data_IF_645773479455
#
_entry.id   IF_645773479455
#
_cell.length_a   1.000
_cell.length_b   1.000
_cell.length_c   1.000
_cell.angle_alpha   90.00
_cell.angle_beta   90.00
_cell.angle_gamma   90.00
#
_symmetry.space_group_name_H-M   'P 1'
#
loop_
_entity.id
_entity.type
_entity.pdbx_description
1 polymer ?
#
# COMPACT_ATOMS: atom_id res chain seq x y z
N UNK A 1 72.49 -3.55 -21.30
CA UNK A 1 71.27 -3.76 -22.16
C UNK A 1 70.41 -4.83 -21.49
N UNK A 2 69.18 -4.54 -21.70
CA UNK A 2 67.68 -5.31 -21.67
C UNK A 2 67.39 -5.38 -20.02
N UNK A 3 67.16 -4.79 -18.85
CA UNK A 3 66.34 -5.14 -17.73
C UNK A 3 65.09 -4.31 -17.08
N UNK A 4 65.33 -2.46 -18.09
CA UNK A 4 64.19 -2.14 -18.08
C UNK A 4 62.65 -2.26 -18.48
N UNK A 5 62.34 -3.06 -19.72
CA UNK A 5 61.38 -3.08 -20.22
C UNK A 5 60.49 -4.35 -19.18
N UNK A 6 61.03 -5.21 -18.96
CA UNK A 6 60.05 -6.17 -18.10
C UNK A 6 59.64 -5.32 -16.93
N UNK A 7 59.89 -4.76 -16.21
CA UNK A 7 59.16 -4.03 -15.09
C UNK A 7 58.03 -2.90 -15.78
N UNK A 8 58.20 -2.20 -16.37
CA UNK A 8 57.04 -1.11 -16.89
C UNK A 8 56.34 -1.99 -18.02
N UNK A 9 56.71 -3.16 -18.56
CA UNK A 9 55.05 -4.44 -19.41
C UNK A 9 54.42 -4.82 -17.63
N UNK A 10 54.69 -4.99 -16.39
CA UNK A 10 54.21 -5.65 -15.76
C UNK A 10 53.69 -4.82 -14.93
N UNK A 11 54.22 -3.42 -14.67
CA UNK A 11 52.60 -2.23 -13.77
C UNK A 11 52.34 -1.77 -14.75
N UNK A 12 52.35 -2.00 -16.28
CA UNK A 12 51.57 -1.47 -17.79
C UNK A 12 50.34 -2.33 -17.09
N UNK A 13 50.34 -3.83 -17.09
CA UNK A 13 49.64 -5.11 -16.85
C UNK A 13 48.99 -5.27 -15.94
N UNK A 14 49.60 -4.59 -14.28
CA UNK A 14 48.70 -4.80 -13.18
C UNK A 14 47.53 -3.33 -13.71
N UNK A 15 47.93 -2.36 -13.41
CA UNK A 15 47.20 -1.19 -13.85
C UNK A 15 45.73 -0.99 -14.98
N UNK A 16 45.81 -2.30 -15.17
CA UNK A 16 44.43 -2.14 -16.17
C UNK A 16 43.96 -3.54 -15.71
N UNK A 17 44.24 -4.06 -14.65
CA UNK A 17 43.10 -5.48 -13.88
C UNK A 17 42.42 -4.17 -12.69
N UNK A 18 42.99 -2.79 -12.71
CA UNK A 18 41.65 -1.58 -11.63
C UNK A 18 41.48 -1.34 -12.70
N UNK A 19 40.86 -0.97 -13.58
CA UNK A 19 39.73 -0.45 -14.55
C UNK A 19 38.79 -1.00 -14.14
N UNK A 20 37.50 -0.96 -13.29
CA UNK A 20 36.54 -0.78 -13.22
C UNK A 20 35.65 -2.35 -13.45
N UNK A 21 35.44 -3.27 -11.84
CA UNK A 21 34.28 -4.12 -11.68
C UNK A 21 33.23 -3.27 -11.80
N UNK A 22 32.84 -2.53 -13.08
CA UNK A 22 31.47 -2.41 -13.14
C UNK A 22 30.92 -3.62 -12.81
N UNK A 23 30.09 -3.91 -11.72
CA UNK A 23 29.77 -5.24 -11.17
C UNK A 23 28.47 -4.43 -11.77
N UNK A 24 27.59 -5.68 -12.81
CA UNK A 24 26.45 -5.57 -12.93
C UNK A 24 25.58 -5.69 -11.89
N UNK A 25 24.40 -4.43 -11.51
CA UNK A 25 23.91 -4.40 -10.39
C UNK A 25 23.11 -5.84 -10.77
N UNK A 26 22.66 -6.39 -9.70
CA UNK A 26 22.36 -7.89 -9.27
C UNK A 26 20.79 -7.69 -9.99
N UNK A 27 19.95 -8.67 -10.35
CA UNK A 27 18.48 -8.25 -10.11
C UNK A 27 17.85 -7.89 -8.64
N UNK A 28 18.32 -8.52 -7.62
CA UNK A 28 17.80 -8.14 -6.72
C UNK A 28 18.24 -6.81 -6.02
N UNK A 29 19.77 -6.40 -6.51
CA UNK A 29 19.96 -4.74 -5.94
C UNK A 29 18.77 -3.55 -6.79
N UNK A 30 18.39 -4.04 -8.09
CA UNK A 30 17.75 -3.22 -8.94
C UNK A 30 16.28 -3.27 -8.43
N UNK A 31 15.71 -4.54 -8.37
CA UNK A 31 14.09 -4.69 -7.45
C UNK A 31 14.17 -3.49 -6.46
N UNK A 32 15.57 -3.61 -5.13
CA UNK A 32 15.44 -2.72 -4.21
C UNK A 32 15.61 -1.11 -4.22
N UNK A 33 16.18 -1.17 -6.03
CA UNK A 33 16.48 0.56 -5.99
C UNK A 33 15.28 0.82 -6.21
N UNK A 34 14.44 0.14 -7.40
CA UNK A 34 13.20 0.13 -7.84
C UNK A 34 12.19 0.76 -6.88
N UNK A 35 12.01 -0.33 -5.35
CA UNK A 35 10.96 0.12 -4.72
C UNK A 35 11.17 1.39 -3.83
N UNK A 36 12.52 1.80 -4.23
CA UNK A 36 12.96 2.54 -3.46
C UNK A 36 12.90 4.42 -4.10
N UNK A 37 13.18 4.61 -5.27
CA UNK A 37 12.86 5.47 -6.48
C UNK A 37 11.01 5.54 -6.56
N UNK A 38 10.53 4.45 -6.63
CA UNK A 38 8.90 4.53 -7.01
C UNK A 38 8.20 4.74 -5.70
N UNK A 39 8.74 4.80 -4.62
CA UNK A 39 7.82 5.52 -3.36
C UNK A 39 7.35 4.48 -2.68
N UNK A 40 7.14 3.16 -3.58
CA UNK A 40 6.29 2.16 -2.83
C UNK A 40 6.86 1.92 -1.40
N UNK A 41 8.33 1.97 -0.73
CA UNK A 41 9.15 1.51 0.04
C UNK A 41 8.49 2.54 1.05
N UNK A 42 8.24 4.14 1.01
CA UNK A 42 7.96 5.01 1.83
C UNK A 42 6.34 5.08 2.03
N UNK A 43 5.59 4.43 1.23
CA UNK A 43 4.19 4.15 1.45
C UNK A 43 3.84 3.27 2.36
N UNK A 44 4.93 2.31 2.25
CA UNK A 44 4.70 1.16 3.33
C UNK A 44 4.93 1.07 4.96
N UNK A 45 5.82 2.34 4.90
CA UNK A 45 6.25 2.75 6.10
C UNK A 45 5.35 4.09 6.77
N UNK A 46 4.66 4.60 5.80
CA UNK A 46 3.52 5.59 6.18
C UNK A 46 2.64 4.91 7.11
N UNK A 47 2.01 3.67 6.52
CA UNK A 47 0.74 2.56 6.59
C UNK A 47 0.19 2.62 8.29
N UNK A 48 1.29 2.46 9.42
CA UNK A 48 0.69 2.39 10.48
C UNK A 48 0.05 3.95 11.29
N UNK A 49 1.13 4.94 10.84
CA UNK A 49 0.59 6.40 11.24
C UNK A 49 -0.79 6.59 10.68
N UNK A 50 -0.68 6.58 9.52
CA UNK A 50 -2.47 6.87 8.56
C UNK A 50 -3.40 6.00 9.09
N UNK A 51 -3.25 4.46 9.74
CA UNK A 51 -3.85 3.93 10.58
C UNK A 51 -4.47 4.47 11.76
N UNK A 52 -3.12 4.97 12.62
CA UNK A 52 -3.65 5.45 13.95
C UNK A 52 -4.43 7.04 13.02
N UNK A 53 -3.95 7.62 12.74
CA UNK A 53 -4.94 8.93 12.04
C UNK A 53 -6.32 8.85 12.07
N UNK A 54 -6.50 7.34 11.30
CA UNK A 54 -7.75 7.03 10.61
C UNK A 54 -8.60 6.79 12.08
N UNK A 55 -7.57 6.05 13.62
CA UNK A 55 -8.59 5.49 14.15
C UNK A 55 -9.01 6.81 15.13
N UNK A 56 -7.95 7.76 15.22
CA UNK A 56 -8.86 8.86 16.08
C UNK A 56 -9.37 9.76 15.18
N UNK A 57 -9.72 10.00 14.39
CA UNK A 57 -10.80 10.93 13.41
C UNK A 57 -11.72 9.96 13.71
N UNK A 58 -12.18 8.80 13.01
CA UNK A 58 -13.20 7.73 13.67
C UNK A 58 -13.73 7.34 15.04
N UNK A 59 -12.85 7.56 15.98
CA UNK A 59 -12.90 7.57 17.65
C UNK A 59 -13.98 8.96 17.44
N UNK A 60 -13.88 10.23 16.95
CA UNK A 60 -14.69 11.15 17.29
C UNK A 60 -16.35 11.35 17.07
N UNK A 61 -16.29 10.85 15.58
CA UNK A 61 -17.71 10.29 15.63
C UNK A 61 -18.07 9.12 15.73
N UNK A 62 -17.68 7.95 16.52
CA UNK A 62 -18.33 6.95 16.65
C UNK A 62 -19.16 6.85 17.91
N UNK A 63 -20.64 5.83 17.73
CA UNK A 63 -21.19 5.30 18.84
C UNK A 63 -19.89 4.20 19.88
N UNK A 64 -19.69 3.99 19.58
CA UNK A 64 -18.75 2.98 20.09
C UNK A 64 -17.06 3.00 19.98
N UNK A 65 -16.54 3.88 20.70
CA UNK A 65 -15.50 4.63 20.11
C UNK A 65 -14.11 3.57 20.65
N UNK A 66 -14.43 3.01 21.69
CA UNK A 66 -14.01 1.75 22.74
C UNK A 66 -14.18 0.68 21.48
N UNK A 67 -14.82 0.43 20.82
CA UNK A 67 -14.51 -1.11 19.99
C UNK A 67 -13.93 -0.52 19.14
N UNK A 68 -14.29 0.47 18.44
CA UNK A 68 -13.37 0.69 16.82
C UNK A 68 -11.89 0.71 17.31
N UNK A 69 -11.71 1.72 18.46
CA UNK A 69 -10.21 2.02 19.10
C UNK A 69 -9.60 1.07 18.93
N UNK A 70 -10.22 -0.17 19.60
CA UNK A 70 -9.54 -1.84 19.80
C UNK A 70 -8.92 -2.29 18.36
N UNK A 71 -10.15 -2.33 17.31
CA UNK A 71 -9.76 -2.93 16.04
C UNK A 71 -8.62 -2.15 15.57
N UNK A 72 -9.39 -1.09 15.17
CA UNK A 72 -7.89 -0.15 14.73
C UNK A 72 -6.55 -0.43 15.02
N UNK A 73 -6.54 -0.78 16.72
CA UNK A 73 -4.93 -1.63 16.76
C UNK A 73 -4.84 -2.01 16.84
N UNK A 74 -5.46 -3.46 16.68
CA UNK A 74 -5.59 -4.44 15.95
C UNK A 74 -4.94 -4.43 14.67
N UNK A 75 -5.43 -4.04 13.84
CA UNK A 75 -5.55 -3.49 12.59
C UNK A 75 -3.61 -2.89 12.17
N UNK A 76 -3.77 -2.43 13.35
CA UNK A 76 -2.07 -1.64 12.92
C UNK A 76 -0.81 -2.60 13.89
N UNK A 77 -1.03 -3.26 14.76
CA UNK A 77 -0.74 -4.37 15.36
C UNK A 77 -0.25 -5.61 14.59
N UNK A 78 -0.93 -5.60 13.18
CA UNK A 78 -0.64 -6.88 12.74
C UNK A 78 0.42 -6.25 11.24
N UNK A 79 0.28 -4.98 11.41
CA UNK A 79 1.36 -4.75 10.32
C UNK A 79 3.00 -4.91 11.08
N UNK A 80 3.78 -5.58 10.03
CA UNK A 80 5.49 -5.69 10.37
C UNK A 80 5.75 -5.25 8.63
N UNK A 81 6.31 -3.70 8.99
CA UNK A 81 6.50 -2.97 7.89
C UNK A 81 8.16 -3.64 7.17
N UNK A 82 9.23 -4.51 8.02
CA UNK A 82 9.94 -5.27 7.53
C UNK A 82 9.35 -6.86 6.69
N UNK A 83 8.24 -6.94 7.31
CA UNK A 83 7.82 -7.90 6.14
C UNK A 83 7.21 -7.73 4.91
N UNK A 84 6.37 -6.75 5.10
CA UNK A 84 5.77 -5.92 4.05
C UNK A 84 6.83 -5.81 3.03
N UNK A 85 7.89 -5.20 3.46
CA UNK A 85 8.73 -5.05 2.45
C UNK A 85 9.34 -6.19 1.83
N UNK A 86 9.92 -7.32 2.53
CA UNK A 86 10.39 -8.03 2.09
C UNK A 86 9.34 -9.26 0.98
N UNK A 87 8.26 -8.76 1.38
CA UNK A 87 6.91 -9.65 0.69
C UNK A 87 6.89 -9.27 -0.73
N UNK A 88 6.89 -7.48 -0.72
CA UNK A 88 6.79 -7.18 -1.64
C UNK A 88 8.17 -7.08 -2.96
N UNK A 89 9.31 -7.34 -2.21
CA UNK A 89 10.72 -7.30 -2.79
C UNK A 89 10.53 -9.04 -3.41
N UNK A 90 9.84 -9.95 -2.39
CA UNK A 90 9.73 -11.58 -3.14
C UNK A 90 9.09 -11.26 -4.40
N UNK A 91 7.92 -10.65 -4.53
CA UNK A 91 6.98 -10.77 -5.61
C UNK A 91 7.10 -10.02 -6.66
N UNK A 92 8.23 -8.80 -6.77
CA UNK A 92 8.51 -8.07 -7.79
C UNK A 92 9.98 -9.11 -8.39
N UNK A 93 10.35 -9.69 -7.40
CA UNK A 93 11.42 -10.64 -8.19
C UNK A 93 11.48 -11.88 -9.03
N UNK A 94 10.27 -12.25 -8.27
CA UNK A 94 9.68 -13.63 -9.15
C UNK A 94 8.63 -13.02 -9.95
N UNK A 95 8.21 -11.59 -10.47
CA UNK A 95 7.21 -10.92 -11.57
C UNK A 95 8.21 -10.46 -12.79
N UNK A 96 9.22 -10.09 -12.70
CA UNK A 96 9.83 -9.22 -13.45
C UNK A 96 11.62 -9.88 -13.79
N UNK A 97 11.96 -9.30 -15.05
CA UNK A 97 13.41 -9.73 -15.32
C UNK A 97 13.55 -8.41 -15.33
N UNK A 98 15.12 -8.75 -15.09
CA UNK A 98 16.32 -7.75 -15.01
C UNK A 98 16.06 -6.75 -16.27
N UNK A 99 15.88 -6.48 -17.34
CA UNK A 99 15.43 -5.87 -18.34
C UNK A 99 14.25 -4.96 -18.32
N UNK A 100 13.72 -5.53 -17.86
CA UNK A 100 12.17 -4.74 -17.47
C UNK A 100 12.56 -3.58 -16.50
N UNK A 101 13.07 -4.21 -15.36
CA UNK A 101 13.74 -3.56 -14.25
C UNK A 101 14.73 -2.30 -14.30
N UNK A 102 15.67 -2.39 -15.25
CA UNK A 102 16.46 -1.64 -15.90
C UNK A 102 15.45 -0.54 -16.75
N UNK A 103 14.45 -1.22 -17.42
CA UNK A 103 13.54 0.01 -18.55
C UNK A 103 12.88 0.94 -17.39
N UNK A 104 12.51 0.57 -16.68
CA UNK A 104 11.18 1.20 -15.31
C UNK A 104 13.04 2.23 -14.66
N UNK A 105 13.94 1.69 -14.17
CA UNK A 105 14.83 2.53 -13.54
C UNK A 105 15.33 3.53 -14.11
N UNK A 106 15.40 3.25 -15.72
CA UNK A 106 15.83 4.72 -16.70
C UNK A 106 14.57 5.90 -16.61
N UNK A 107 13.60 5.41 -16.57
CA UNK A 107 12.43 6.26 -16.28
C UNK A 107 12.42 6.91 -14.66
N UNK A 108 12.32 6.15 -13.98
CA UNK A 108 12.45 6.72 -12.36
C UNK A 108 13.39 7.93 -12.23
N UNK A 109 14.67 7.16 -12.87
CA UNK A 109 15.52 8.32 -12.74
C UNK A 109 16.18 9.44 -13.14
N UNK A 110 14.74 9.65 -14.31
CA UNK A 110 14.61 10.81 -15.06
C UNK A 110 14.39 12.01 -14.24
N UNK A 111 14.99 13.77 -14.05
CA UNK A 111 14.24 14.61 -13.06
C UNK A 111 12.63 14.48 -12.75
N UNK A 112 12.09 14.39 -14.06
CA UNK A 112 10.59 14.44 -14.28
C UNK A 112 9.82 13.24 -13.22
N UNK A 113 10.52 12.02 -13.33
CA UNK A 113 9.36 10.75 -12.50
C UNK A 113 9.85 11.56 -11.09
N UNK A 114 11.24 11.74 -10.99
CA UNK A 114 12.33 12.07 -9.22
C UNK A 114 11.03 13.34 -8.69
N UNK A 115 11.06 14.21 -9.57
CA UNK A 115 10.07 15.07 -9.11
C UNK A 115 8.33 14.78 -8.68
N UNK A 116 7.85 13.98 -9.50
CA UNK A 116 6.37 13.79 -9.52
C UNK A 116 5.99 12.61 -8.12
N UNK A 117 7.47 11.60 -7.87
CA UNK A 117 7.38 10.95 -6.80
C UNK A 117 7.76 11.73 -5.41
N UNK A 118 8.23 12.84 -5.53
CA UNK A 118 9.18 13.74 -3.98
C UNK A 118 7.27 14.57 -4.16
N UNK A 119 7.21 15.10 -5.01
CA UNK A 119 5.56 15.73 -4.82
C UNK A 119 4.19 14.54 -4.52
N UNK A 120 4.24 13.46 -4.99
CA UNK A 120 3.09 12.56 -4.35
C UNK A 120 3.69 12.10 -2.85
N UNK A 121 4.77 11.83 -2.71
CA UNK A 121 5.27 11.34 -0.91
C UNK A 121 4.91 12.55 -0.53
N UNK A 122 5.05 13.95 -0.74
CA UNK A 122 5.36 15.01 -0.21
C UNK A 122 3.83 15.47 0.34
N UNK A 123 2.63 14.74 -0.60
CA UNK A 123 0.91 15.04 -0.62
C UNK A 123 0.88 14.63 0.29
N UNK A 124 1.47 13.13 0.35
CA UNK A 124 0.70 11.71 1.52
C UNK A 124 1.41 12.21 3.10
N UNK A 125 2.20 12.83 2.59
CA UNK A 125 2.85 12.78 4.31
C UNK A 125 2.19 12.92 5.63
N UNK A 126 2.16 12.41 6.52
CA UNK A 126 1.61 13.01 8.16
C UNK A 126 1.69 14.32 8.24
N UNK A 127 0.36 14.47 8.60
CA UNK A 127 0.37 16.24 8.81
C UNK A 127 0.06 17.03 7.56
N UNK A 128 -0.44 16.44 6.37
CA UNK A 128 -0.85 17.37 5.55
C UNK A 128 -2.02 17.46 4.86
N UNK A 129 -2.55 16.95 5.73
CA UNK A 129 -4.28 16.75 5.61
C UNK A 129 -4.95 18.03 5.62
N UNK A 130 -4.31 18.85 6.85
CA UNK A 130 -5.09 20.11 6.65
C UNK A 130 -4.79 21.15 5.49
N UNK A 131 -3.56 20.96 5.04
CA UNK A 131 -3.05 21.73 3.74
C UNK A 131 -3.82 21.62 2.41
N UNK A 132 -4.37 19.73 2.33
CA UNK A 132 -4.79 19.78 1.38
C UNK A 132 -6.44 20.14 1.57
N UNK A 133 -7.02 20.12 2.62
CA UNK A 133 -8.42 20.57 2.62
C UNK A 133 -8.27 22.09 2.51
N UNK A 134 -7.34 22.50 2.79
CA UNK A 134 -7.11 23.92 2.54
C UNK A 134 -7.31 24.71 1.03
N UNK A 135 -6.36 24.02 0.13
CA UNK A 135 -6.01 23.79 -0.88
C UNK A 135 -7.17 23.51 -1.77
N UNK A 136 -7.85 22.38 -1.76
CA UNK A 136 -8.94 22.02 -2.06
C UNK A 136 -10.15 22.96 -1.96
N UNK A 137 -10.38 23.38 -1.14
CA UNK A 137 -11.63 24.45 -0.04
C UNK A 137 -11.03 25.72 -1.35
N UNK A 138 -10.10 26.19 -1.86
CA UNK A 138 -9.47 27.60 -2.87
C UNK A 138 -9.56 26.82 -4.11
N UNK A 139 -9.86 25.89 -4.31
CA UNK A 139 -10.45 25.18 -5.53
C UNK A 139 -11.73 25.56 -5.68
N UNK A 140 -12.53 25.15 -4.64
CA UNK A 140 -13.91 25.92 -5.24
C UNK A 140 -14.01 27.07 -5.51
N UNK A 141 -13.97 28.01 -5.10
CA UNK A 141 -13.26 29.42 -4.81
C UNK A 141 -12.96 30.03 -6.55
N UNK A 142 -11.35 28.76 -6.83
CA UNK A 142 -10.74 29.20 -8.06
C UNK A 142 -11.27 27.99 -8.86
N UNK A 143 -11.75 27.56 -9.55
CA UNK A 143 -11.52 26.43 -10.32
C UNK A 143 -10.55 26.55 -11.01
N UNK A 144 -9.78 25.37 -11.45
CA UNK A 144 -8.63 25.11 -12.25
C UNK A 144 -8.44 25.25 -13.73
N UNK A 145 -7.98 25.91 -14.57
CA UNK A 145 -8.36 25.63 -16.20
C UNK A 145 -8.96 24.63 -16.44
N UNK A 146 -9.27 24.62 -18.14
CA UNK A 146 -10.27 23.20 -18.12
C UNK A 146 -8.94 22.53 -18.37
N UNK A 147 -8.15 22.98 -19.28
CA UNK A 147 -6.67 21.67 -19.98
C UNK A 147 -6.07 21.28 -18.40
N UNK A 148 -6.12 21.73 -16.97
CA UNK A 148 -5.84 21.32 -15.89
C UNK A 148 -6.81 20.17 -15.59
N UNK A 149 -7.56 20.13 -15.45
CA UNK A 149 -8.80 19.58 -15.09
C UNK A 149 -8.87 18.11 -15.46
N UNK A 150 -8.87 18.30 -17.71
CA UNK A 150 -8.63 17.58 -18.48
C UNK A 150 -7.07 16.55 -18.36
N UNK A 151 -6.37 17.12 -17.86
CA UNK A 151 -4.72 16.46 -17.38
C UNK A 151 -5.59 15.36 -16.00
N UNK A 152 -5.46 16.44 -15.00
CA UNK A 152 -5.59 15.60 -13.79
C UNK A 152 -6.97 14.09 -13.64
N UNK A 153 -8.16 14.24 -14.43
CA UNK A 153 -8.74 13.00 -14.53
C UNK A 153 -8.09 12.08 -15.69
N UNK A 154 -7.16 12.62 -16.83
CA UNK A 154 -6.69 11.72 -17.47
C UNK A 154 -5.50 10.73 -16.68
N UNK A 155 -4.93 11.61 -15.75
CA UNK A 155 -4.18 10.77 -15.01
C UNK A 155 -4.63 9.36 -14.35
N UNK A 156 -5.95 10.01 -13.67
CA UNK A 156 -6.63 8.38 -13.02
C UNK A 156 -6.73 7.41 -14.42
N UNK A 157 -7.01 8.34 -15.71
CA UNK A 157 -7.92 7.08 -16.48
C UNK A 157 -6.77 6.51 -16.97
N UNK A 158 -5.27 6.49 -16.81
CA UNK A 158 -4.18 5.65 -17.26
C UNK A 158 -3.37 4.88 -16.37
N UNK A 159 -3.53 5.77 -15.27
CA UNK A 159 -3.44 4.70 -13.89
C UNK A 159 -4.16 3.57 -13.31
N UNK A 160 -5.56 4.14 -13.97
CA UNK A 160 -6.65 3.25 -13.29
C UNK A 160 -6.64 2.71 -11.67
N UNK A 161 -6.07 3.64 -10.28
CA UNK A 161 -5.79 3.74 -9.29
C UNK A 161 -6.73 2.98 -8.31
N UNK A 162 -7.96 3.74 -8.83
CA UNK A 162 -9.80 3.91 -8.47
C UNK A 162 -9.80 1.97 -8.59
N UNK A 163 -9.35 1.88 -9.88
CA UNK A 163 -10.15 0.22 -9.56
C UNK A 163 -8.88 -0.52 -8.93
N UNK A 164 -8.17 -0.36 -9.01
CA UNK A 164 -6.64 -1.20 -8.23
C UNK A 164 -7.34 -1.03 -6.54
N UNK A 165 -7.82 0.08 -6.13
CA UNK A 165 -7.93 0.10 -4.83
C UNK A 165 -9.24 -0.45 -4.74
N UNK A 166 -10.05 0.04 -5.44
CA UNK A 166 -11.55 -1.33 -5.52
C UNK A 166 -11.59 -2.58 -5.21
N UNK A 167 -10.88 -2.75 -6.23
CA UNK A 167 -10.18 -4.61 -6.00
C UNK A 167 -10.03 -5.02 -4.30
N UNK A 168 -8.55 -3.95 -4.15
CA UNK A 168 -7.74 -4.24 -3.27
C UNK A 168 -9.16 -4.14 -1.97
N UNK A 169 -9.58 -3.32 -1.81
CA UNK A 169 -10.77 -2.96 -0.80
C UNK A 169 -11.68 -4.47 -0.55
N UNK A 170 -12.28 -4.80 -1.71
CA UNK A 170 -13.05 -5.80 -1.78
C UNK A 170 -12.94 -7.02 -1.82
N UNK A 171 -11.71 -7.46 -2.04
CA UNK A 171 -10.77 -8.68 -1.90
C UNK A 171 -10.52 -8.68 0.06
N UNK A 172 -10.27 -7.47 0.53
CA UNK A 172 -10.03 -7.41 1.82
C UNK A 172 -11.34 -7.94 3.08
N UNK A 173 -12.21 -6.78 2.18
CA UNK A 173 -13.45 -7.01 3.17
C UNK A 173 -13.86 -8.45 2.68
N UNK A 174 -13.75 -9.35 1.73
CA UNK A 174 -14.21 -10.77 1.38
C UNK A 174 -13.49 -11.13 2.26
N UNK A 175 -12.54 -11.47 2.59
CA UNK A 175 -11.12 -12.54 3.40
C UNK A 175 -11.79 -12.28 5.08
N UNK A 176 -12.00 -11.02 4.99
CA UNK A 176 -12.07 -10.86 6.87
C UNK A 176 -13.73 -11.20 6.89
N UNK A 177 -14.66 -11.11 6.19
CA UNK A 177 -16.08 -11.60 6.35
C UNK A 177 -15.63 -13.28 6.53
N UNK A 178 -15.44 -13.88 5.59
CA UNK A 178 -14.68 -15.12 5.37
C UNK A 178 -14.19 -16.04 7.26
N UNK A 179 -12.77 -15.09 7.72
CA UNK A 179 -12.43 -15.40 8.47
C UNK A 179 -13.36 -14.92 9.50
N UNK A 180 -14.15 -14.01 9.74
CA UNK A 180 -15.10 -13.90 11.13
C UNK A 180 -16.02 -14.89 11.09
N UNK A 181 -16.39 -15.26 10.12
CA UNK A 181 -17.63 -16.46 9.64
C UNK A 181 -16.92 -18.11 10.69
N UNK A 182 -15.51 -18.10 10.07
CA UNK A 182 -14.48 -19.22 10.30
C UNK A 182 -14.39 -18.99 11.85
N UNK A 183 -14.24 -18.16 12.30
CA UNK A 183 -14.15 -18.21 14.00
C UNK A 183 -15.64 -18.37 14.37
N UNK A 184 -16.78 -18.76 14.05
CA UNK A 184 -17.96 -18.81 15.02
C UNK A 184 -18.19 -20.11 14.63
N UNK A 185 -19.03 -20.42 15.87
CA UNK A 185 -18.94 -22.17 16.19
C UNK A 185 -19.78 -22.45 14.96
N UNK A 186 -19.84 -23.52 14.59
CA UNK A 186 -20.49 -24.56 13.19
C UNK A 186 -22.00 -23.97 13.32
N UNK A 187 -22.50 -24.35 14.19
CA UNK A 187 -24.30 -23.65 14.41
C UNK A 187 -24.54 -22.12 14.49
N UNK A 188 -23.41 -21.21 14.44
CA UNK A 188 -23.40 -20.30 14.35
C UNK A 188 -23.23 -19.04 12.70
N UNK A 189 -22.46 -19.88 11.90
CA UNK A 189 -21.81 -19.51 10.97
C UNK A 189 -22.99 -19.53 9.64
N UNK A 190 -22.94 -17.93 9.07
CA UNK A 190 -23.77 -17.93 8.53
C UNK A 190 -23.48 -18.28 6.45
N UNK A 191 -24.41 -18.48 6.00
CA UNK A 191 -23.81 -18.40 4.40
C UNK A 191 -23.68 -16.55 3.75
N UNK A 192 -22.64 -16.75 3.22
CA UNK A 192 -21.75 -15.19 3.06
C UNK A 192 -22.18 -15.05 1.80
N UNK A 193 -23.13 -15.69 0.80
CA UNK A 193 -23.43 -15.23 -0.92
C UNK A 193 -23.90 -14.35 -0.72
N UNK A 194 -24.90 -14.04 -0.03
CA UNK A 194 -26.02 -12.80 -0.39
C UNK A 194 -25.15 -11.49 0.00
N UNK A 195 -24.27 -11.38 0.99
CA UNK A 195 -23.27 -10.25 1.54
C UNK A 195 -22.52 -10.23 0.40
N UNK A 196 -21.55 -11.23 -0.20
CA UNK A 196 -21.18 -11.57 -1.70
C UNK A 196 -21.81 -10.58 -2.75
N UNK A 197 -22.78 -11.11 -3.13
CA UNK A 197 -23.49 -10.06 -4.29
C UNK A 197 -23.72 -9.07 -3.99
N UNK A 198 -24.06 -8.57 -2.59
CA UNK A 198 -24.59 -7.12 -2.24
C UNK A 198 -23.32 -6.44 -2.35
N UNK A 199 -22.01 -7.00 -2.24
CA UNK A 199 -20.62 -6.62 -2.15
C UNK A 199 -20.02 -6.07 -4.01
N UNK A 200 -20.41 -7.32 -4.50
CA UNK A 200 -20.17 -6.81 -6.09
C UNK A 200 -21.52 -6.10 -6.66
N UNK A 201 -22.43 -5.95 -6.55
CA UNK A 201 -23.44 -4.69 -6.70
C UNK A 201 -22.71 -3.54 -6.02
N UNK A 202 -22.21 -3.43 -5.29
CA UNK A 202 -22.09 -1.81 -4.96
C UNK A 202 -20.17 -1.90 -5.39
N UNK A 203 -19.84 -2.78 -6.15
CA UNK A 203 -18.47 -2.55 -6.60
C UNK A 203 -18.27 -1.36 -7.62
N UNK A 204 -19.29 -0.90 -8.50
CA UNK A 204 -19.03 0.09 -9.39
C UNK A 204 -19.31 1.67 -8.33
N UNK A 205 -20.14 1.75 -7.66
CA UNK A 205 -20.21 2.73 -6.79
C UNK A 205 -18.99 3.08 -6.28
N UNK A 206 -18.59 1.82 -5.22
CA UNK A 206 -17.20 2.30 -4.67
C UNK A 206 -15.88 2.39 -5.47
N UNK A 207 -15.93 1.95 -6.48
CA UNK A 207 -15.11 2.64 -7.78
C UNK A 207 -15.12 3.92 -7.94
N UNK A 208 -16.53 4.28 -8.05
CA UNK A 208 -16.63 6.14 -8.37
C UNK A 208 -16.43 6.62 -7.80
N UNK A 209 -16.68 6.37 -6.08
CA UNK A 209 -15.81 7.27 -4.91
C UNK A 209 -14.56 7.46 -4.68
N UNK A 210 -13.65 6.06 -4.94
CA UNK A 210 -12.30 6.24 -5.20
C UNK A 210 -11.78 7.39 -6.21
N UNK A 211 -12.27 7.23 -7.70
CA UNK A 211 -12.14 7.46 -8.73
C UNK A 211 -12.67 9.51 -8.75
N UNK A 212 -13.45 9.57 -7.42
CA UNK A 212 -13.83 10.77 -7.80
C UNK A 212 -12.83 11.28 -6.59
N UNK A 213 -12.85 11.14 -5.64
CA UNK A 213 -11.50 11.22 -4.54
C UNK A 213 -10.19 11.43 -5.13
N UNK A 214 -9.27 10.64 -5.88
CA UNK A 214 -8.45 10.16 -6.32
C UNK A 214 -8.21 11.56 -7.53
N UNK A 215 -8.92 11.63 -8.10
CA UNK A 215 -9.02 13.12 -8.95
C UNK A 215 -8.61 14.21 -7.79
N UNK A 216 -9.83 13.98 -6.78
CA UNK A 216 -9.55 15.54 -5.85
C UNK A 216 -8.48 15.35 -5.10
N UNK A 217 -7.46 14.76 -4.75
CA UNK A 217 -6.20 14.12 -4.01
C UNK A 217 -4.99 14.56 -5.09
N UNK A 218 -5.40 14.25 -6.74
CA UNK A 218 -4.36 14.38 -7.56
C UNK A 218 -4.12 15.94 -7.85
N UNK A 219 -5.02 16.92 -7.58
CA UNK A 219 -5.08 17.96 -8.11
C UNK A 219 -3.81 18.55 -6.59
N UNK A 220 -3.86 18.24 -5.75
CA UNK A 220 -2.88 18.94 -4.90
C UNK A 220 -1.96 17.69 -4.91
N UNK A 221 -1.52 16.79 -5.06
CA UNK A 221 -0.52 16.10 -5.79
C UNK A 221 -0.01 16.92 -6.47
N UNK A 222 0.29 17.06 -7.90
CA UNK A 222 0.21 17.41 -8.81
C UNK A 222 0.46 19.44 -8.77
N UNK A 223 0.04 20.17 -7.69
CA UNK A 223 -0.17 21.37 -7.98
C UNK A 223 1.49 21.97 -7.86
N UNK A 224 2.49 21.68 -8.24
CA UNK A 224 3.71 22.22 -8.36
C UNK A 224 4.52 21.46 -9.95
N UNK A 225 3.23 20.45 -10.41
CA UNK A 225 3.81 19.94 -11.74
C UNK A 225 3.21 20.44 -12.59
N UNK A 226 4.01 20.99 -13.83
CA UNK A 226 3.45 22.10 -15.00
C UNK A 226 2.01 20.60 -15.66
N UNK A 227 1.61 21.80 -16.56
CA UNK A 227 0.57 20.93 -17.64
C UNK A 227 1.31 20.06 -18.79
N UNK A 228 3.00 20.67 -18.92
CA UNK A 228 3.95 19.70 -20.07
C UNK A 228 3.93 18.57 -19.12
N UNK A 229 4.71 18.75 -18.14
CA UNK A 229 5.42 17.82 -17.38
C UNK A 229 4.24 17.15 -16.67
N UNK A 230 3.06 17.19 -16.55
CA UNK A 230 1.79 16.32 -16.53
C UNK A 230 1.58 15.22 -17.76
N UNK A 231 1.54 16.06 -18.79
CA UNK A 231 1.07 15.44 -19.84
C UNK A 231 2.21 14.33 -20.45
N UNK A 232 3.54 14.68 -19.84
CA UNK A 232 4.93 14.24 -20.48
C UNK A 232 4.34 12.55 -19.41
N UNK A 233 4.17 12.52 -17.75
CA UNK A 233 3.91 11.75 -17.32
C UNK A 233 2.43 10.33 -17.33
N UNK A 234 1.87 11.63 -18.35
CA UNK A 234 0.42 10.54 -19.27
C UNK A 234 1.19 9.66 -20.05
N UNK A 235 2.19 10.51 -21.11
CA UNK A 235 2.30 10.09 -21.88
C UNK A 235 3.63 8.70 -21.72
N UNK A 236 3.81 8.38 -20.81
CA UNK A 236 4.52 7.21 -20.03
C UNK A 236 4.03 6.00 -19.81
N UNK A 237 2.34 6.18 -19.02
CA UNK A 237 1.95 5.34 -18.31
C UNK A 237 0.73 4.97 -19.65
N UNK A 238 0.57 5.99 -20.90
CA UNK A 238 0.17 5.75 -21.56
C UNK A 238 0.86 4.82 -22.72
N UNK A 239 2.20 4.24 -22.36
CA UNK A 239 2.72 3.28 -22.53
C UNK A 239 3.15 1.79 -22.78
N UNK A 240 3.51 1.16 -23.19
CA UNK A 240 3.36 -0.58 -22.78
C UNK A 240 3.72 -0.47 -21.34
N UNK A 241 5.39 0.13 -21.43
CA UNK A 241 6.07 0.05 -20.28
C UNK A 241 5.53 0.50 -18.96
N UNK A 242 4.61 1.55 -18.56
CA UNK A 242 4.04 2.26 -18.03
C UNK A 242 2.72 1.08 -17.80
N UNK A 243 1.92 0.67 -18.49
CA UNK A 243 1.18 0.24 -18.24
C UNK A 243 1.27 -1.06 -17.57
N UNK A 244 2.59 -1.79 -18.20
CA UNK A 244 2.76 -2.84 -17.25
C UNK A 244 3.46 -2.58 -16.26
N UNK A 245 3.96 -1.55 -15.71
CA UNK A 245 4.08 -0.93 -14.23
C UNK A 245 3.25 -0.69 -13.72
N UNK A 246 2.32 -0.25 -13.50
CA UNK A 246 1.15 -0.23 -12.91
C UNK A 246 0.48 -1.49 -12.37
N UNK A 247 0.55 -2.56 -13.10
CA UNK A 247 0.03 -4.06 -13.27
C UNK A 247 0.68 -4.62 -11.91
N UNK A 248 1.40 -4.03 -12.79
CA UNK A 248 2.84 -5.14 -11.56
C UNK A 248 2.83 -4.61 -9.65
N UNK A 249 3.22 -3.24 -9.93
CA UNK A 249 3.10 -2.63 -9.16
C UNK A 249 1.94 -2.63 -8.08
N UNK A 250 0.63 -2.46 -8.56
CA UNK A 250 -0.72 -2.86 -7.81
C UNK A 250 -0.95 -4.22 -7.54
N UNK A 251 -0.08 -5.13 -8.44
CA UNK A 251 -0.86 -6.47 -7.99
C UNK A 251 0.32 -6.56 -6.63
N UNK A 252 1.59 -6.31 -6.93
CA UNK A 252 2.32 -6.74 -5.68
C UNK A 252 2.27 -5.49 -4.11
N UNK A 253 1.71 -5.12 -4.45
CA UNK A 253 1.16 -3.81 -3.08
C UNK A 253 -0.40 -4.70 -3.08
N UNK A 254 -1.00 -5.18 -3.69
CA UNK A 254 -2.22 -5.48 -3.48
C UNK A 254 -1.81 -7.29 -2.74
N UNK A 255 -1.14 -8.09 -3.00
CA UNK A 255 -0.45 -8.90 -2.29
C UNK A 255 0.25 -8.63 -1.03
N UNK A 256 1.10 -7.66 -1.06
CA UNK A 256 1.13 -7.59 0.56
C UNK A 256 0.18 -6.88 1.44
N UNK A 257 -1.03 -6.44 1.14
CA UNK A 257 -2.12 -5.89 1.79
C UNK A 257 -3.34 -6.76 2.08
N UNK A 258 -3.28 -8.02 1.14
CA UNK A 258 -3.74 -9.16 1.79
C UNK A 258 -2.80 -10.19 2.88
N UNK A 259 -1.83 -10.13 2.36
CA UNK A 259 -0.89 -10.79 3.56
C UNK A 259 -1.52 -10.06 5.39
N UNK A 260 -1.37 -8.82 4.90
CA UNK A 260 -1.38 -8.15 6.16
C UNK A 260 -2.95 -8.09 6.61
N UNK A 261 -3.85 -8.23 6.00
CA UNK A 261 -5.47 -8.38 6.51
C UNK A 261 -5.61 -9.66 6.64
N UNK A 262 -4.68 -10.87 6.12
CA UNK A 262 -5.00 -12.23 6.76
C UNK A 262 -4.68 -12.24 8.28
N UNK A 263 -3.44 -11.49 8.38
CA UNK A 263 -2.78 -11.67 9.83
C UNK A 263 -4.07 -11.40 10.47
N UNK A 264 -4.42 -9.88 10.56
CA UNK A 264 -5.23 -9.06 11.33
C UNK A 264 -6.31 -10.10 11.30
N UNK A 265 -6.95 -10.48 10.37
CA UNK A 265 -8.04 -11.75 10.76
C UNK A 265 -8.10 -12.89 11.81
N UNK A 266 -6.60 -13.53 11.57
CA UNK A 266 -6.24 -14.37 12.55
C UNK A 266 -6.33 -13.83 13.73
N UNK A 267 -5.65 -12.52 13.72
CA UNK A 267 -5.95 -12.17 15.85
C UNK A 267 -7.13 -11.40 15.45
N UNK A 268 -8.16 -11.34 15.30
CA UNK A 268 -9.79 -11.07 15.35
C UNK A 268 -10.16 -12.10 15.59
N UNK A 269 -10.32 -13.29 14.72
CA UNK A 269 -10.40 -14.80 15.44
C UNK A 269 -9.75 -15.43 16.89
N UNK A 270 -8.66 -15.35 17.01
CA UNK A 270 -7.90 -15.65 18.13
C UNK A 270 -8.87 -14.73 19.18
N UNK A 271 -8.90 -13.34 19.33
CA UNK A 271 -9.28 -12.57 20.53
C UNK A 271 -10.79 -12.65 20.55
N UNK A 272 -11.87 -13.08 19.76
CA UNK A 272 -13.17 -13.46 19.87
C UNK A 272 -13.21 -14.66 20.70
N UNK A 273 -12.05 -15.93 20.47
CA UNK A 273 -12.55 -16.99 20.77
C UNK A 273 -12.05 -16.77 22.91
N UNK A 274 -11.10 -16.08 22.82
CA UNK A 274 -10.66 -15.49 24.30
C UNK A 274 -11.86 -14.84 25.43
N UNK A 275 -12.65 -14.48 24.31
CA UNK A 275 -13.88 -13.66 24.96
C UNK A 275 -15.03 -14.94 25.31
N UNK A 276 -15.34 -15.34 24.22
CA UNK A 276 -16.02 -16.04 24.47
C UNK A 276 -15.88 -17.23 25.96
N UNK A 277 -14.35 -18.26 25.93
CA UNK A 277 -14.11 -18.94 27.20
C UNK A 277 -13.82 -17.74 28.32
N UNK A 278 -13.97 -16.07 28.66
CA UNK A 278 -13.94 -16.26 29.70
C UNK A 278 -15.36 -15.55 29.96
N UNK A 279 -16.82 -15.81 28.83
CA UNK A 279 -18.34 -15.64 29.45
C UNK A 279 -18.63 -16.84 29.40
N UNK A 280 -18.08 -18.22 29.87
CA UNK A 280 -18.17 -19.43 29.94
C UNK A 280 -18.23 -19.89 31.19
N UNK A 281 -17.53 -18.75 32.30
CA UNK A 281 -17.10 -19.40 33.50
C UNK A 281 -18.09 -18.34 34.02
N UNK A 282 -19.06 -19.00 34.58
CA UNK A 282 -20.21 -18.62 35.56
C UNK A 282 -19.89 -19.24 37.08
N UNK A 283 -19.68 -18.10 38.05
CA UNK A 283 -19.25 -18.74 39.23
C UNK A 283 -20.10 -19.95 39.99
N UNK A 284 -19.55 -21.18 40.20
CA UNK A 284 -20.34 -22.40 40.99
C UNK A 284 -21.08 -21.82 42.20
N UNK A 285 -22.30 -22.04 42.19
CA UNK A 285 -23.24 -21.44 43.51
C UNK A 285 -22.31 -22.35 44.59
N UNK A 286 -22.18 -21.60 45.48
CA UNK A 286 -21.53 -22.56 46.84
C UNK A 286 -23.18 -23.41 47.17
N UNK A 287 -22.69 -24.83 46.91
CA UNK A 287 -23.74 -26.10 48.05
C UNK A 287 -23.86 -25.53 49.14
N UNK A 288 -25.30 -25.64 49.18
CA UNK A 288 -26.23 -25.49 50.01
C UNK A 288 -25.69 -26.05 51.45
N UNK A 289 -25.51 -25.90 52.84
CA UNK A 289 -24.52 -26.64 53.62
C UNK A 289 -26.25 -27.32 54.43
N UNK A 290 -26.20 -28.65 54.70
CA UNK A 290 -26.67 -29.64 54.96
C UNK A 290 -26.97 -28.92 56.69
N UNK A 291 -28.16 -29.15 56.96
CA UNK A 291 -28.58 -28.50 58.74
C UNK A 291 -28.50 -30.24 58.79
N UNK A 292 -27.59 -30.76 59.96
CA UNK A 292 -27.76 -31.32 60.48
C UNK A 292 -29.58 -31.61 62.04
N UNK A 293 -29.97 -32.21 62.28
CA UNK A 293 -30.86 -32.44 63.29
C UNK A 293 -30.16 -32.85 64.29
N UNK A 294 -30.38 -32.13 65.60
CA UNK A 294 -30.40 -31.95 66.82
C UNK A 294 -28.76 -31.40 67.46
#
# INVERSE_FOLDING_TARGET
MKRSGLTITCMLLLLLLVSGRVSAETHQELVENYIDLSGMGEMLRSLPTEMDALASQRSLTSRHPDVESRVYRMVRESFDVRKAKQSLSAYLLHHTDTSYVEDILRWLNTPLARKITREELSASASGQQANMLHYLADLQATPPPQRRIALVQEVERVTHLSELTTRIVMEVTRGMMESINLALPEGDREPLDDNLEEMETMGPVIREGFRQQMILTSFYAYRNISDKELADYIGFYDSDLGRREIRITGDALGHVLREWFAEFGRRLAAAAKDESGKTGQTPQDPTPKESTPF
#
